data_IF_591617906557
#
_entry.id   IF_591617906557
#
_cell.length_a   1.000
_cell.length_b   1.000
_cell.length_c   1.000
_cell.angle_alpha   90.00
_cell.angle_beta   90.00
_cell.angle_gamma   90.00
#
_symmetry.space_group_name_H-M   'P 1'
#
loop_
_entity.id
_entity.type
_entity.pdbx_description
1 polymer ?
#
# COMPACT_ATOMS: atom_id res chain seq x y z
N UNK A 1 -7.77 -18.19 -28.74
CA UNK A 1 -7.00 -18.26 -27.81
C UNK A 1 -7.11 -17.74 -26.50
N UNK A 2 -7.97 -16.33 -26.20
CA UNK A 2 -7.75 -15.54 -25.08
C UNK A 2 -9.00 -16.55 -23.91
N UNK A 3 -9.67 -17.24 -24.21
CA UNK A 3 -10.64 -17.82 -22.78
C UNK A 3 -9.97 -19.11 -22.65
N UNK A 4 -9.26 -19.76 -23.69
CA UNK A 4 -8.46 -20.78 -22.70
C UNK A 4 -7.34 -21.07 -21.46
N UNK A 5 -6.78 -19.78 -21.29
CA UNK A 5 -5.71 -19.64 -20.13
C UNK A 5 -6.36 -19.55 -18.72
N UNK A 6 -7.54 -18.26 -18.84
CA UNK A 6 -8.23 -18.08 -17.73
C UNK A 6 -9.31 -19.54 -17.15
N UNK A 7 -9.86 -20.21 -18.42
CA UNK A 7 -10.30 -21.40 -17.87
C UNK A 7 -9.29 -22.53 -17.21
N UNK A 8 -8.17 -22.46 -17.72
CA UNK A 8 -7.08 -23.33 -17.05
C UNK A 8 -6.70 -22.78 -15.98
N UNK A 9 -7.30 -22.15 -15.46
CA UNK A 9 -6.56 -21.44 -13.93
C UNK A 9 -7.69 -21.67 -12.95
N UNK A 10 -9.01 -21.57 -13.29
CA UNK A 10 -10.16 -22.32 -12.53
C UNK A 10 -9.93 -23.51 -12.69
N UNK A 11 -9.97 -24.52 -13.43
CA UNK A 11 -9.51 -25.68 -13.51
C UNK A 11 -8.76 -26.56 -12.36
N UNK A 12 -7.39 -25.44 -12.98
CA UNK A 12 -6.18 -26.04 -11.77
C UNK A 12 -6.14 -25.43 -10.48
N UNK A 13 -6.70 -24.31 -9.56
CA UNK A 13 -6.75 -24.20 -8.65
C UNK A 13 -8.18 -25.45 -8.17
N UNK A 14 -9.38 -25.21 -8.37
CA UNK A 14 -10.20 -26.55 -8.32
C UNK A 14 -9.23 -27.85 -8.01
N UNK A 15 -8.60 -28.39 -9.32
CA UNK A 15 -7.94 -29.36 -9.07
C UNK A 15 -7.13 -29.72 -7.79
N UNK A 16 -6.59 -28.48 -7.44
CA UNK A 16 -5.43 -28.24 -6.38
C UNK A 16 -6.19 -28.29 -4.69
N UNK A 17 -7.55 -27.97 -4.88
CA UNK A 17 -8.30 -27.75 -3.73
C UNK A 17 -8.71 -29.55 -3.44
N UNK A 18 -9.30 -30.09 -4.29
CA UNK A 18 -10.03 -30.91 -4.29
C UNK A 18 -8.74 -31.95 -4.20
N UNK A 19 -7.82 -32.71 -4.97
CA UNK A 19 -6.54 -33.60 -4.86
C UNK A 19 -5.87 -33.67 -3.47
N UNK A 20 -5.68 -32.14 -3.11
CA UNK A 20 -5.36 -32.46 -1.69
C UNK A 20 -6.31 -32.85 -0.76
N UNK A 21 -7.06 -32.71 -0.68
CA UNK A 21 -8.43 -33.38 0.13
C UNK A 21 -8.27 -34.72 -0.12
N UNK A 22 -8.64 -35.03 -0.98
CA UNK A 22 -8.23 -36.34 -1.10
C UNK A 22 -7.19 -37.21 -0.83
N UNK A 23 -5.51 -36.91 -1.35
CA UNK A 23 -4.73 -36.86 -0.58
C UNK A 23 -4.84 -37.05 1.25
N UNK A 24 -5.19 -36.52 1.61
CA UNK A 24 -5.24 -36.01 2.76
C UNK A 24 -6.17 -37.54 3.26
N UNK A 25 -7.26 -37.94 2.98
CA UNK A 25 -8.28 -38.96 2.94
C UNK A 25 -8.42 -40.44 3.25
N UNK A 26 -7.53 -40.12 1.72
CA UNK A 26 -6.29 -41.98 1.41
C UNK A 26 -5.30 -42.31 2.44
N UNK A 27 -4.74 -41.32 2.56
CA UNK A 27 -3.84 -41.79 3.94
C UNK A 27 -3.90 -41.99 5.05
N UNK A 28 -5.53 -41.63 5.43
CA UNK A 28 -6.13 -42.33 6.89
C UNK A 28 -7.17 -43.53 6.18
N UNK A 29 -6.94 -44.58 6.17
CA UNK A 29 -7.31 -46.16 6.20
C UNK A 29 -8.44 -46.18 6.98
N UNK A 30 -8.89 -45.62 7.62
CA UNK A 30 -10.02 -45.65 8.04
C UNK A 30 -11.85 -45.14 8.16
N UNK A 31 -11.19 -44.57 6.92
CA UNK A 31 -12.67 -43.62 6.76
C UNK A 31 -14.02 -44.14 5.67
N UNK A 32 -14.85 -44.56 6.71
CA UNK A 32 -16.18 -44.73 5.69
C UNK A 32 -16.92 -43.87 5.03
N UNK A 33 -16.14 -42.13 5.45
CA UNK A 33 -16.84 -41.38 5.18
C UNK A 33 -16.38 -40.96 3.48
N UNK A 34 -15.57 -41.32 3.28
CA UNK A 34 -14.98 -40.74 1.56
C UNK A 34 -15.76 -39.99 0.73
N UNK A 35 -17.22 -40.56 0.73
CA UNK A 35 -17.54 -39.67 -0.29
C UNK A 35 -18.47 -38.30 0.40
N UNK A 36 -18.41 -38.04 1.39
CA UNK A 36 -18.31 -36.74 2.08
C UNK A 36 -17.32 -35.66 2.47
N UNK A 37 -15.92 -36.55 1.88
CA UNK A 37 -14.52 -35.46 2.02
C UNK A 37 -15.20 -35.33 0.43
N UNK A 38 -14.86 -36.05 -0.68
CA UNK A 38 -15.28 -35.69 -1.94
C UNK A 38 -16.24 -34.78 -2.14
N UNK A 39 -17.47 -34.95 -1.89
CA UNK A 39 -18.42 -33.81 -1.54
C UNK A 39 -17.88 -31.98 -0.94
N UNK A 40 -17.70 -32.31 -0.04
CA UNK A 40 -17.08 -31.12 0.78
C UNK A 40 -16.02 -30.21 0.02
N UNK A 41 -15.07 -31.26 -0.55
CA UNK A 41 -14.22 -30.99 -1.39
C UNK A 41 -14.48 -30.45 -2.54
N UNK A 42 -15.11 -30.65 -2.94
CA UNK A 42 -16.15 -29.70 -4.40
C UNK A 42 -16.49 -28.32 -4.24
N UNK A 43 -17.48 -28.83 -2.92
CA UNK A 43 -18.05 -27.64 -1.92
C UNK A 43 -17.21 -26.25 -2.12
N UNK A 44 -16.12 -26.68 -1.26
CA UNK A 44 -14.84 -25.47 -0.99
C UNK A 44 -14.52 -25.14 -1.97
N UNK A 45 -14.26 -26.02 -3.40
CA UNK A 45 -13.61 -25.75 -4.46
C UNK A 45 -14.46 -24.64 -5.48
N UNK A 46 -15.76 -24.73 -5.27
CA UNK A 46 -16.74 -24.15 -6.10
C UNK A 46 -16.86 -22.47 -4.92
N UNK A 47 -16.83 -22.65 -3.75
CA UNK A 47 -17.05 -21.49 -3.18
C UNK A 47 -16.32 -20.62 -3.09
N UNK A 48 -14.78 -21.35 -3.19
CA UNK A 48 -13.09 -20.61 -3.77
C UNK A 48 -13.57 -19.51 -5.26
N UNK A 49 -13.74 -20.51 -5.94
CA UNK A 49 -13.86 -20.01 -7.35
C UNK A 49 -14.85 -18.79 -6.99
N UNK A 50 -15.79 -18.78 -6.64
CA UNK A 50 -17.24 -17.87 -6.39
C UNK A 50 -16.23 -16.18 -5.37
N UNK A 51 -15.90 -16.74 -4.61
CA UNK A 51 -14.96 -16.07 -3.70
C UNK A 51 -13.55 -15.37 -4.52
N UNK A 52 -12.94 -16.30 -5.16
CA UNK A 52 -11.94 -15.71 -6.21
C UNK A 52 -12.27 -14.97 -7.13
N UNK A 53 -13.56 -15.12 -7.64
CA UNK A 53 -14.09 -14.07 -9.20
C UNK A 53 -14.49 -12.71 -8.47
N UNK A 54 -15.66 -13.20 -7.65
CA UNK A 54 -15.46 -11.45 -6.99
C UNK A 54 -14.52 -10.55 -6.46
N UNK A 55 -13.09 -11.26 -6.36
CA UNK A 55 -11.62 -10.76 -5.93
C UNK A 55 -11.28 -10.27 -7.47
N UNK A 56 -11.65 -10.57 -8.51
CA UNK A 56 -11.10 -10.24 -9.87
C UNK A 56 -9.70 -11.30 -9.61
N UNK A 57 -9.89 -12.39 -9.25
CA UNK A 57 -8.79 -13.24 -9.05
C UNK A 57 -8.46 -13.91 -10.68
N UNK A 58 -9.05 -13.84 -11.47
CA UNK A 58 -9.02 -14.31 -12.95
C UNK A 58 -9.00 -13.70 -13.91
N UNK A 59 -8.61 -12.18 -13.63
CA UNK A 59 -8.19 -11.34 -14.63
C UNK A 59 -6.49 -11.60 -15.15
N UNK A 60 -6.06 -10.33 -16.45
CA UNK A 60 -4.94 -10.79 -16.61
C UNK A 60 -3.76 -10.25 -15.76
N UNK A 61 -2.68 -10.78 -14.74
CA UNK A 61 -2.06 -10.54 -14.49
C UNK A 61 -0.43 -10.72 -15.43
N UNK A 62 -0.33 -9.85 -16.18
CA UNK A 62 0.67 -9.68 -17.20
C UNK A 62 1.63 -8.80 -16.35
N UNK A 63 1.55 -7.79 -16.45
CA UNK A 63 1.65 -6.57 -15.72
C UNK A 63 1.23 -6.20 -14.16
N UNK A 64 0.47 -6.83 -13.63
CA UNK A 64 -0.24 -6.51 -12.49
C UNK A 64 0.62 -6.99 -10.83
N UNK A 65 0.53 -6.33 -9.90
CA UNK A 65 1.73 -6.81 -8.97
C UNK A 65 1.59 -8.31 -8.60
N UNK A 66 2.43 -9.08 -8.60
CA UNK A 66 2.56 -10.66 -7.60
C UNK A 66 1.58 -10.46 -6.48
N UNK A 67 2.32 -9.64 -5.18
CA UNK A 67 1.98 -9.09 -4.33
C UNK A 67 0.15 -9.10 -3.99
N UNK A 68 -0.34 -8.76 -4.79
CA UNK A 68 -1.90 -8.55 -4.57
C UNK A 68 -2.40 -9.65 -5.14
N UNK A 69 -1.74 -10.42 -6.22
CA UNK A 69 -2.53 -12.03 -6.58
C UNK A 69 -2.58 -12.77 -5.49
N UNK A 70 -1.10 -13.05 -4.97
CA UNK A 70 -0.93 -13.70 -3.98
C UNK A 70 -2.59 -13.06 -2.33
N UNK A 71 -2.52 -12.24 -2.33
CA UNK A 71 -3.16 -11.61 -1.16
C UNK A 71 -4.88 -11.54 -1.59
N UNK A 72 -5.48 -11.80 -2.50
CA UNK A 72 -6.64 -12.23 -2.98
C UNK A 72 -7.10 -13.79 -2.90
N UNK A 73 -5.76 -14.55 -3.32
CA UNK A 73 -5.69 -16.53 -3.28
C UNK A 73 -6.33 -16.38 -1.55
N UNK A 74 -5.42 -15.83 -1.31
CA UNK A 74 -5.44 -16.14 1.03
C UNK A 74 -6.43 -15.51 1.34
N UNK A 75 -7.19 -14.26 0.85
CA UNK A 75 -8.50 -13.57 1.25
C UNK A 75 -9.22 -14.57 1.02
N UNK A 76 -9.33 -14.89 -0.36
CA UNK A 76 -10.41 -16.09 -0.68
C UNK A 76 -10.53 -16.70 -0.71
N UNK A 77 -9.54 -17.84 0.02
CA UNK A 77 -9.68 -19.23 0.79
C UNK A 77 -10.02 -19.15 2.03
N UNK A 78 -9.23 -17.65 2.98
CA UNK A 78 -9.80 -17.18 4.18
C UNK A 78 -11.02 -17.10 3.83
N UNK A 79 -11.97 -16.67 3.06
CA UNK A 79 -13.62 -16.22 3.19
C UNK A 79 -14.21 -17.89 3.23
N UNK A 80 -13.69 -18.57 2.24
CA UNK A 80 -14.15 -19.71 1.64
C UNK A 80 -14.61 -20.84 3.00
N UNK A 81 -13.22 -20.66 3.69
CA UNK A 81 -12.76 -21.59 4.85
C UNK A 81 -13.88 -21.33 5.96
N UNK A 82 -14.04 -19.70 5.79
CA UNK A 82 -15.10 -19.62 7.08
C UNK A 82 -16.40 -20.05 6.26
N UNK A 83 -16.54 -19.78 5.53
CA UNK A 83 -18.03 -20.11 5.24
C UNK A 83 -18.73 -21.76 5.19
N UNK A 84 -17.55 -22.06 4.89
CA UNK A 84 -17.60 -23.86 5.30
C UNK A 84 -17.72 -23.90 6.64
N UNK A 85 -16.88 -23.17 7.17
CA UNK A 85 -16.84 -23.73 8.82
C UNK A 85 -18.56 -23.10 9.60
N UNK A 86 -18.91 -22.31 9.04
CA UNK A 86 -20.44 -21.92 9.48
C UNK A 86 -21.28 -22.69 8.69
N UNK A 87 -21.29 -23.22 7.62
CA UNK A 87 -21.83 -24.01 7.44
C UNK A 87 -22.01 -25.37 7.90
N UNK A 88 -20.80 -26.16 8.06
CA UNK A 88 -20.85 -27.23 8.57
C UNK A 88 -21.01 -27.41 10.05
N UNK A 89 -20.63 -26.32 11.07
CA UNK A 89 -21.45 -26.00 12.37
C UNK A 89 -22.73 -25.99 12.16
N UNK A 90 -23.36 -25.07 11.50
CA UNK A 90 -24.69 -24.96 11.95
C UNK A 90 -25.88 -25.98 10.87
N UNK A 91 -24.85 -26.92 10.29
CA UNK A 91 -26.04 -28.24 9.82
C UNK A 91 -25.86 -29.63 10.61
N UNK A 92 -25.03 -28.61 11.98
CA UNK A 92 -24.84 -30.13 12.71
C UNK A 92 -23.61 -31.62 12.37
N UNK A 93 -23.50 -31.19 10.95
CA UNK A 93 -22.57 -32.50 10.35
C UNK A 93 -20.84 -32.16 10.62
N UNK A 94 -20.46 -30.85 11.15
CA UNK A 94 -19.01 -30.87 11.53
C UNK A 94 -18.66 -31.69 12.55
N UNK A 95 -19.26 -33.01 13.49
CA UNK A 95 -18.15 -33.71 14.23
C UNK A 95 -18.52 -35.07 13.47
N UNK A 96 -18.65 -35.09 11.95
CA UNK A 96 -18.71 -36.21 11.20
C UNK A 96 -17.26 -36.27 10.34
N UNK A 97 -16.63 -35.05 10.48
CA UNK A 97 -15.19 -34.79 10.27
C UNK A 97 -14.31 -34.81 11.07
N UNK A 98 -13.37 -35.51 10.46
CA UNK A 98 -11.87 -35.47 11.12
C UNK A 98 -11.16 -34.68 11.45
N UNK A 99 -11.31 -33.85 12.50
CA UNK A 99 -10.60 -32.48 13.13
C UNK A 99 -9.23 -32.12 12.15
N UNK A 100 -8.00 -32.91 12.75
CA UNK A 100 -6.90 -33.06 11.78
C UNK A 100 -6.84 -32.82 10.04
N UNK A 101 -7.75 -33.88 9.64
CA UNK A 101 -7.85 -33.77 8.49
C UNK A 101 -8.64 -32.07 8.03
N UNK A 102 -9.49 -31.71 8.41
CA UNK A 102 -10.02 -30.41 8.09
C UNK A 102 -9.32 -29.10 8.43
N UNK A 103 -8.13 -29.42 9.35
CA UNK A 103 -7.28 -28.82 10.20
C UNK A 103 -6.18 -28.69 9.36
N UNK A 104 -5.82 -29.59 8.35
CA UNK A 104 -4.50 -29.59 7.40
C UNK A 104 -4.97 -29.03 6.35
N UNK A 105 -6.17 -29.50 5.71
CA UNK A 105 -6.70 -28.99 4.69
C UNK A 105 -7.02 -27.28 4.25
N UNK A 106 -7.11 -26.87 5.60
CA UNK A 106 -7.67 -25.56 5.70
C UNK A 106 -6.06 -24.80 5.81
N UNK A 107 -5.18 -25.08 6.52
CA UNK A 107 -4.12 -24.93 6.70
C UNK A 107 -3.17 -24.84 5.51
N UNK A 108 -2.90 -25.82 5.14
CA UNK A 108 -1.80 -26.06 4.10
C UNK A 108 -2.43 -25.80 2.74
N UNK A 109 -3.34 -26.05 2.17
CA UNK A 109 -4.31 -25.50 0.33
C UNK A 109 -4.14 -24.24 0.36
N UNK A 110 -4.09 -23.07 1.24
CA UNK A 110 -3.68 -21.78 0.44
C UNK A 110 -2.37 -21.45 0.33
N UNK A 111 -1.15 -22.27 1.00
CA UNK A 111 0.08 -22.44 0.64
C UNK A 111 0.01 -23.16 -0.99
N UNK A 112 -0.27 -24.28 -0.91
CA UNK A 112 -0.58 -24.86 -2.08
C UNK A 112 -0.99 -23.95 -3.96
N UNK A 113 -1.81 -23.28 -3.11
CA UNK A 113 -2.34 -22.67 -4.13
C UNK A 113 -1.50 -21.42 -4.69
N UNK A 114 -0.76 -20.99 -3.24
CA UNK A 114 0.29 -19.65 -3.42
C UNK A 114 1.50 -20.56 -4.56
N UNK A 115 2.08 -21.96 -4.04
CA UNK A 115 2.61 -22.29 -5.10
C UNK A 115 2.34 -22.87 -6.43
N UNK A 116 1.64 -22.97 -6.40
CA UNK A 116 0.87 -23.45 -7.61
C UNK A 116 1.04 -22.23 -8.93
N UNK A 117 0.53 -21.21 -8.12
CA UNK A 117 0.21 -19.63 -8.69
C UNK A 117 1.37 -19.09 -9.09
N UNK A 118 2.70 -19.44 -8.02
CA UNK A 118 4.35 -19.21 -8.51
C UNK A 118 5.13 -19.75 -9.83
N UNK A 119 4.65 -21.37 -9.72
CA UNK A 119 5.05 -21.99 -10.60
C UNK A 119 4.30 -21.87 -11.95
N UNK A 120 3.12 -21.44 -12.01
CA UNK A 120 2.28 -21.44 -12.95
C UNK A 120 2.76 -19.74 -14.52
N UNK A 121 2.75 -18.69 -12.96
CA UNK A 121 3.76 -17.68 -13.52
C UNK A 121 4.94 -17.90 -14.04
N UNK A 122 5.91 -19.04 -13.28
CA UNK A 122 7.19 -18.85 -14.20
C UNK A 122 7.16 -19.38 -15.10
N UNK A 123 6.41 -21.07 -15.31
CA UNK A 123 6.31 -21.35 -16.82
C UNK A 123 6.18 -20.07 -17.70
N UNK A 124 4.81 -19.51 -17.43
CA UNK A 124 4.45 -18.65 -18.17
C UNK A 124 5.57 -17.22 -19.07
N UNK A 125 5.83 -17.19 -17.84
CA UNK A 125 7.20 -16.07 -18.02
C UNK A 125 8.12 -17.12 -18.94
N UNK A 126 8.78 -18.34 -18.47
CA UNK A 126 9.87 -18.52 -19.40
C UNK A 126 9.31 -18.71 -21.16
N UNK A 127 8.25 -19.31 -21.07
CA UNK A 127 6.99 -19.70 -22.52
C UNK A 127 6.88 -18.07 -23.15
N UNK A 128 6.68 -17.17 -22.63
CA UNK A 128 6.79 -15.74 -23.18
C UNK A 128 8.04 -15.50 -23.74
N UNK A 129 9.42 -15.54 -23.16
CA UNK A 129 10.80 -15.23 -23.28
C UNK A 129 11.32 -16.09 -24.50
N UNK A 130 10.68 -17.08 -24.99
CA UNK A 130 10.53 -18.01 -25.92
C UNK A 130 10.01 -17.51 -26.85
N UNK A 131 9.03 -16.44 -26.91
CA UNK A 131 7.94 -16.00 -27.99
C UNK A 131 6.68 -16.43 -28.10
N UNK A 132 6.48 -17.58 -26.93
CA UNK A 132 4.64 -17.79 -27.22
C UNK A 132 4.19 -17.22 -26.39
N UNK A 133 2.75 -17.35 -26.51
CA UNK A 133 2.10 -16.07 -26.10
C UNK A 133 2.36 -14.58 -25.97
N UNK A 134 3.04 -14.22 -26.73
CA UNK A 134 3.35 -12.59 -27.04
C UNK A 134 2.01 -12.01 -27.38
N UNK A 135 2.28 -10.34 -27.04
CA UNK A 135 1.65 -9.39 -27.80
C UNK A 135 2.10 -8.37 -28.39
N UNK A 136 1.85 -8.10 -30.05
CA UNK A 136 2.01 -6.66 -30.23
C UNK A 136 1.90 -5.62 -29.83
N UNK A 137 2.96 -4.43 -29.11
CA UNK A 137 2.09 -3.29 -29.02
C UNK A 137 3.04 -2.46 -29.76
N UNK A 138 2.43 -1.24 -30.09
CA UNK A 138 2.74 -0.25 -31.03
C UNK A 138 2.40 0.87 -30.12
N UNK A 139 3.28 1.89 -30.32
CA UNK A 139 2.99 3.80 -29.41
C UNK A 139 2.63 4.40 -30.47
N UNK A 140 1.79 5.42 -29.68
CA UNK A 140 1.15 6.51 -31.45
C UNK A 140 1.43 7.74 -30.23
N UNK A 141 3.16 8.36 -30.91
CA UNK A 141 3.76 9.58 -30.67
C UNK A 141 4.85 9.12 -29.92
N UNK A 142 5.88 9.64 -30.31
CA UNK A 142 7.61 9.41 -29.90
C UNK A 142 7.78 10.69 -28.82
N UNK A 143 7.38 10.66 -27.88
CA UNK A 143 7.26 11.44 -26.62
C UNK A 143 8.07 10.63 -25.72
N UNK A 144 8.72 11.65 -24.93
CA UNK A 144 9.73 11.12 -23.39
C UNK A 144 8.92 10.20 -22.80
N UNK A 145 7.76 10.32 -22.21
CA UNK A 145 6.49 9.00 -21.62
C UNK A 145 6.56 7.83 -22.69
N UNK A 146 6.72 8.12 -23.95
CA UNK A 146 6.62 6.90 -25.02
C UNK A 146 7.69 6.20 -24.83
N UNK A 147 8.86 6.91 -25.02
CA UNK A 147 10.28 6.46 -24.91
C UNK A 147 10.13 5.54 -23.65
N UNK A 148 10.15 5.85 -22.28
CA UNK A 148 10.40 5.45 -21.42
C UNK A 148 9.46 4.24 -21.02
N UNK A 149 8.15 4.27 -22.24
CA UNK A 149 7.14 3.12 -21.71
C UNK A 149 7.72 1.75 -23.01
N UNK A 150 8.17 2.28 -24.20
CA UNK A 150 9.13 1.25 -24.78
C UNK A 150 10.33 1.10 -24.18
N UNK A 151 11.09 1.46 -23.44
CA UNK A 151 12.19 1.01 -22.44
C UNK A 151 11.61 -0.08 -21.59
N UNK A 152 10.64 0.44 -20.72
CA UNK A 152 10.12 -1.04 -20.20
C UNK A 152 9.74 -1.87 -20.55
N UNK A 153 8.63 -2.30 -22.06
CA UNK A 153 8.18 -3.26 -22.51
C UNK A 153 9.52 -4.24 -23.00
N UNK A 154 10.65 -3.23 -23.09
CA UNK A 154 11.63 -3.98 -23.77
C UNK A 154 12.88 -4.80 -22.71
N UNK A 155 12.52 -3.87 -21.13
CA UNK A 155 13.41 -4.31 -19.98
C UNK A 155 12.78 -5.72 -19.42
N UNK A 156 11.24 -5.67 -20.01
CA UNK A 156 10.52 -6.58 -19.34
C UNK A 156 9.85 -7.62 -20.00
N UNK A 157 10.73 -8.60 -20.56
CA UNK A 157 10.24 -9.71 -21.73
C UNK A 157 9.32 -10.48 -21.29
N UNK A 158 9.44 -10.74 -19.94
CA UNK A 158 8.82 -11.90 -19.27
C UNK A 158 6.63 -11.08 -19.22
N UNK A 159 6.56 -9.86 -19.73
CA UNK A 159 5.21 -9.70 -19.25
C UNK A 159 4.91 -10.48 -21.05
N UNK A 160 5.71 -10.87 -21.93
CA UNK A 160 5.38 -11.10 -23.49
C UNK A 160 4.69 -10.12 -24.25
N UNK A 161 5.11 -8.87 -23.99
CA UNK A 161 4.60 -7.64 -24.82
C UNK A 161 5.84 -7.30 -25.78
N UNK A 162 5.85 -7.49 -26.98
CA UNK A 162 6.64 -6.88 -28.00
C UNK A 162 6.60 -5.99 -28.68
N UNK A 163 7.48 -5.22 -28.24
CA UNK A 163 7.55 -3.07 -28.54
C UNK A 163 7.46 -3.38 -30.09
N UNK A 164 6.86 -3.26 -31.17
CA UNK A 164 7.03 -3.22 -32.14
C UNK A 164 7.65 -1.73 -32.98
N UNK A 165 7.10 -0.54 -32.79
CA UNK A 165 7.86 0.60 -33.04
C UNK A 165 6.91 1.46 -32.26
N UNK A 166 7.18 2.97 -32.95
CA UNK A 166 6.37 3.90 -32.84
C UNK A 166 5.71 4.19 -34.16
N UNK A 167 4.68 5.35 -34.34
CA UNK A 167 4.01 5.68 -35.12
C UNK A 167 3.83 7.00 -34.55
N UNK A 168 4.51 8.13 -35.68
CA UNK A 168 4.10 10.14 -35.60
C UNK A 168 4.29 10.02 -36.91
N UNK A 169 3.54 11.52 -36.97
CA UNK A 169 3.20 12.44 -38.30
C UNK A 169 4.12 13.48 -37.97
N UNK A 170 5.02 13.65 -36.89
CA UNK A 170 5.79 15.10 -36.73
C UNK A 170 7.06 14.61 -37.61
N UNK A 171 7.80 15.72 -38.03
CA UNK A 171 8.89 15.89 -38.28
C UNK A 171 10.44 15.50 -37.55
N UNK A 172 11.47 14.95 -38.02
CA UNK A 172 12.47 14.55 -37.46
C UNK A 172 12.92 15.31 -36.04
N UNK A 173 13.44 16.68 -36.91
CA UNK A 173 13.38 17.76 -35.71
C UNK A 173 12.46 18.12 -34.79
N UNK A 174 11.14 17.67 -34.89
CA UNK A 174 10.18 17.73 -33.00
C UNK A 174 10.32 16.39 -32.66
N UNK A 175 11.09 16.00 -33.04
CA UNK A 175 10.81 14.59 -31.92
C UNK A 175 12.19 14.53 -31.29
N UNK A 176 11.81 14.09 -30.18
CA UNK A 176 13.06 13.74 -29.02
C UNK A 176 14.43 12.36 -29.72
N UNK A 177 15.39 12.80 -29.34
CA UNK A 177 16.55 11.68 -29.56
C UNK A 177 15.98 10.70 -29.20
N UNK A 178 16.14 9.57 -29.86
CA UNK A 178 15.64 8.29 -29.51
C UNK A 178 16.41 7.17 -30.67
N UNK A 179 16.46 6.23 -29.75
CA UNK A 179 17.24 4.72 -30.76
C UNK A 179 16.34 4.27 -31.49
N UNK A 180 14.72 4.46 -30.77
CA UNK A 180 13.78 3.79 -31.65
C UNK A 180 13.10 4.55 -33.09
N UNK A 181 13.47 3.46 -33.78
CA UNK A 181 13.08 4.11 -35.13
C UNK A 181 11.24 4.38 -35.47
N UNK A 182 10.91 5.45 -36.02
CA UNK A 182 9.62 5.68 -36.57
C UNK A 182 9.09 4.28 -37.73
N UNK A 183 8.22 3.85 -37.56
CA UNK A 183 7.69 2.58 -38.82
C UNK A 183 6.86 3.47 -39.22
N UNK A 184 6.23 4.45 -39.39
CA UNK A 184 5.27 5.10 -39.61
C UNK A 184 4.14 6.18 -39.12
N UNK A 185 3.29 6.64 -40.24
CA UNK A 185 2.01 7.64 -40.05
C UNK A 185 1.00 6.80 -39.02
N UNK A 186 0.33 7.35 -38.14
CA UNK A 186 -0.55 6.72 -37.36
C UNK A 186 -1.81 5.85 -38.11
N UNK A 187 -2.35 6.36 -39.52
CA UNK A 187 -3.21 5.34 -40.63
C UNK A 187 -2.33 4.29 -40.71
N UNK A 188 -1.07 4.09 -41.08
CA UNK A 188 -0.36 2.56 -40.84
C UNK A 188 -0.53 2.17 -39.95
N UNK A 189 -0.56 2.27 -38.40
CA UNK A 189 -0.80 1.50 -37.25
C UNK A 189 -2.57 1.54 -37.46
N UNK A 190 -3.17 2.34 -37.77
CA UNK A 190 -5.23 1.81 -38.13
C UNK A 190 -5.20 0.85 -38.80
N UNK A 191 -4.47 0.75 -40.23
CA UNK A 191 -4.48 -0.34 -41.00
C UNK A 191 -4.16 -2.17 -40.57
N UNK A 192 -2.92 -1.73 -39.55
CA UNK A 192 -1.72 -3.13 -38.89
C UNK A 192 -3.36 -3.33 -37.83
N UNK A 193 -3.73 -2.19 -37.33
CA UNK A 193 -5.06 -3.20 -36.37
C UNK A 193 -6.07 -3.36 -36.34
N UNK A 194 -6.36 -2.77 -37.76
CA UNK A 194 -7.98 -3.60 -38.42
C UNK A 194 -7.24 -5.33 -38.57
N UNK A 195 -6.48 -5.20 -39.23
CA UNK A 195 -5.93 -6.44 -39.73
C UNK A 195 -5.68 -7.48 -38.56
N UNK A 196 -6.05 -7.20 -37.24
CA UNK A 196 -5.38 -8.06 -36.39
C UNK A 196 -3.99 -7.75 -35.99
N UNK A 197 -2.85 -7.39 -36.61
CA UNK A 197 -1.84 -7.57 -36.51
C UNK A 197 -1.15 -7.18 -34.85
N UNK A 198 -1.85 -6.10 -34.14
CA UNK A 198 -1.52 -5.36 -33.14
C UNK A 198 -2.85 -5.86 -32.20
N UNK A 199 -1.92 -5.95 -30.71
CA UNK A 199 -3.09 -6.24 -29.61
C UNK A 199 -2.91 -5.23 -29.00
N UNK A 200 -1.84 -3.93 -28.89
CA UNK A 200 -1.71 -3.04 -27.64
C UNK A 200 -1.27 -1.78 -28.48
N UNK A 201 -2.44 -0.68 -28.06
CA UNK A 201 -2.29 0.81 -28.99
C UNK A 201 -1.70 1.28 -27.77
N UNK A 202 -0.85 2.12 -27.63
CA UNK A 202 -0.93 2.97 -26.31
C UNK A 202 -0.06 4.58 -26.90
N UNK A 203 -1.39 5.52 -26.69
CA UNK A 203 -1.25 6.83 -27.67
C UNK A 203 -0.49 7.37 -26.46
N UNK A 204 0.54 7.46 -26.67
CA UNK A 204 1.75 8.96 -25.59
C UNK A 204 1.47 10.04 -26.08
N UNK A 205 0.47 10.87 -26.44
CA UNK A 205 0.60 12.04 -26.62
C UNK A 205 0.46 13.46 -25.68
N UNK A 206 0.46 14.49 -26.09
CA UNK A 206 0.82 15.55 -24.51
C UNK A 206 -0.89 16.00 -24.59
N UNK A 207 -1.15 16.16 -23.88
CA UNK A 207 -2.77 16.27 -23.34
C UNK A 207 -3.70 17.53 -23.93
N UNK A 208 -2.13 18.55 -24.20
CA UNK A 208 -2.63 19.99 -25.53
C UNK A 208 -3.61 19.07 -26.56
N UNK A 209 -2.94 18.43 -27.15
CA UNK A 209 -3.43 17.48 -28.26
C UNK A 209 -4.42 16.93 -28.09
N UNK A 210 -5.58 17.04 -27.48
CA UNK A 210 -7.04 16.70 -27.08
C UNK A 210 -8.12 16.16 -28.02
N UNK A 211 -7.76 17.08 -29.30
CA UNK A 211 -8.93 16.74 -30.53
C UNK A 211 -8.09 15.57 -31.54
N UNK A 212 -6.83 15.56 -31.04
CA UNK A 212 -5.94 14.23 -32.50
C UNK A 212 -6.00 13.10 -31.14
N UNK A 213 -6.30 13.54 -30.08
CA UNK A 213 -6.44 11.96 -29.25
C UNK A 213 -7.61 11.63 -29.66
N UNK A 214 -8.86 12.71 -29.25
CA UNK A 214 -10.23 12.29 -29.58
C UNK A 214 -10.44 11.51 -31.00
N UNK A 215 -9.49 12.26 -32.29
CA UNK A 215 -10.07 11.31 -33.40
C UNK A 215 -9.20 10.24 -33.51
N UNK A 216 -7.64 9.97 -32.60
CA UNK A 216 -7.24 8.89 -32.93
C UNK A 216 -7.70 7.51 -31.99
N UNK A 217 -8.49 7.86 -31.06
CA UNK A 217 -9.27 7.16 -30.31
C UNK A 217 -10.73 6.74 -31.28
N UNK A 218 -11.18 7.78 -31.59
CA UNK A 218 -12.35 7.44 -32.32
C UNK A 218 -12.01 6.63 -33.45
N UNK A 219 -10.46 6.58 -34.30
CA UNK A 219 -10.18 5.67 -35.44
C UNK A 219 -10.21 4.57 -34.91
N UNK A 220 -9.34 4.62 -33.67
CA UNK A 220 -9.28 2.52 -33.30
C UNK A 220 -10.31 2.24 -32.52
N UNK A 221 -11.35 2.54 -32.21
CA UNK A 221 -12.65 2.11 -31.73
C UNK A 221 -13.14 1.23 -32.66
N UNK A 222 -12.93 1.76 -33.98
CA UNK A 222 -13.28 0.39 -35.05
C UNK A 222 -11.92 -0.70 -35.18
N UNK A 223 -11.43 -1.52 -34.42
CA UNK A 223 -10.40 -2.14 -34.21
C UNK A 223 -10.74 -3.20 -32.79
N UNK A 224 -10.02 -4.09 -33.15
CA UNK A 224 -9.83 -5.59 -31.99
C UNK A 224 -9.08 -4.68 -30.73
N UNK A 225 -8.15 -3.68 -30.70
CA UNK A 225 -6.81 -3.76 -30.31
C UNK A 225 -7.30 -2.95 -29.02
N UNK A 226 -6.44 -3.51 -28.45
CA UNK A 226 -6.59 -2.77 -27.18
C UNK A 226 -6.05 -1.11 -27.00
N UNK A 227 -6.92 0.08 -26.84
CA UNK A 227 -6.46 0.79 -26.40
C UNK A 227 -6.05 1.72 -25.54
N UNK A 228 -4.61 2.37 -24.92
CA UNK A 228 -4.62 2.76 -23.87
C UNK A 228 -3.90 4.44 -24.39
N UNK A 229 -4.32 5.50 -23.04
CA UNK A 229 -3.41 6.46 -22.95
C UNK A 229 -2.95 6.74 -22.40
N UNK A 230 -1.73 7.16 -22.47
CA UNK A 230 -0.70 7.72 -21.50
C UNK A 230 -0.69 8.91 -21.42
N UNK A 231 -1.15 9.61 -20.43
CA UNK A 231 -1.22 10.64 -19.22
C UNK A 231 0.09 11.13 -19.22
N UNK A 232 0.17 12.81 -19.64
CA UNK A 232 0.98 13.42 -19.45
C UNK A 232 1.15 14.12 -18.35
N UNK A 233 1.11 13.46 -16.71
CA UNK A 233 0.56 13.85 -15.96
C UNK A 233 2.03 14.35 -14.92
N UNK A 234 3.59 14.32 -15.60
CA UNK A 234 4.22 14.58 -14.39
C UNK A 234 4.96 15.57 -14.12
N UNK A 235 3.65 16.46 -14.62
CA UNK A 235 3.96 18.23 -13.76
C UNK A 235 3.22 18.04 -12.14
N UNK A 236 2.74 16.99 -11.96
CA UNK A 236 2.11 17.28 -10.25
C UNK A 236 2.84 15.61 -9.73
N UNK A 237 3.15 15.26 -9.62
CA UNK A 237 3.61 13.63 -9.52
C UNK A 237 2.35 12.91 -8.95
N UNK A 238 0.85 13.01 -9.85
CA UNK A 238 -0.08 12.20 -10.23
C UNK A 238 0.07 11.15 -10.19
N UNK A 239 1.04 10.18 -9.79
CA UNK A 239 1.33 8.65 -9.78
C UNK A 239 0.37 8.33 -8.63
N UNK A 240 0.02 8.42 -7.73
CA UNK A 240 -0.47 8.47 -6.80
C UNK A 240 -1.95 8.65 -6.67
N UNK A 241 -2.54 9.33 -8.03
CA UNK A 241 -4.07 9.56 -7.81
C UNK A 241 -4.73 8.85 -7.98
N UNK A 242 -5.86 9.10 -7.29
CA UNK A 242 -7.47 8.07 -7.13
C UNK A 242 -8.23 8.99 -8.38
N UNK A 243 -8.90 7.77 -9.02
CA UNK A 243 -9.57 8.31 -10.03
C UNK A 243 -11.31 8.34 -9.32
N UNK A 244 -11.81 9.56 -9.44
CA UNK A 244 -13.27 9.41 -8.49
C UNK A 244 -14.39 9.82 -9.47
N UNK A 245 -15.94 10.01 -9.09
CA UNK A 245 -16.32 10.38 -10.03
C UNK A 245 -17.74 10.43 -9.24
N UNK A 246 -17.23 12.07 -9.54
CA UNK A 246 -18.92 13.00 -9.46
C UNK A 246 -20.16 12.96 -9.87
N UNK A 247 -21.16 12.52 -10.18
CA UNK A 247 -22.86 12.49 -10.81
C UNK A 247 -22.04 11.29 -12.04
N UNK A 248 -21.98 12.34 -13.60
CA UNK A 248 -20.90 12.09 -14.67
C UNK A 248 -19.81 12.04 -14.84
N UNK A 249 -19.53 13.17 -13.92
CA UNK A 249 -17.91 13.70 -14.17
C UNK A 249 -16.85 12.74 -13.71
N UNK A 250 -15.89 12.54 -14.42
CA UNK A 250 -15.08 11.94 -13.93
C UNK A 250 -13.79 13.02 -13.36
N UNK A 251 -13.13 12.62 -12.03
CA UNK A 251 -12.03 13.52 -11.40
C UNK A 251 -11.05 12.84 -10.53
N UNK A 252 -9.92 13.33 -10.84
CA UNK A 252 -8.72 12.67 -10.91
C UNK A 252 -8.43 13.54 -9.25
N UNK A 253 -7.94 13.07 -7.92
CA UNK A 253 -7.76 13.28 -7.04
C UNK A 253 -6.42 13.51 -6.89
N UNK A 254 -5.49 14.59 -6.75
CA UNK A 254 -4.53 15.13 -6.80
C UNK A 254 -3.67 14.97 -5.51
N UNK A 255 -4.31 15.45 -4.56
CA UNK A 255 -3.69 15.12 -2.81
C UNK A 255 -4.33 14.77 -1.94
N UNK A 256 -4.80 13.76 -1.73
CA UNK A 256 -5.21 13.11 -0.77
C UNK A 256 -5.22 11.90 0.17
N UNK A 257 -5.45 11.64 0.89
CA UNK A 257 -5.05 10.16 1.89
C UNK A 257 -5.65 9.25 1.91
N UNK A 258 -4.30 7.81 1.78
CA UNK A 258 -4.35 6.41 1.94
C UNK A 258 -5.31 6.31 2.56
N UNK A 259 -5.62 6.73 3.71
CA UNK A 259 -6.70 6.32 4.32
C UNK A 259 -8.49 6.69 3.89
N UNK A 260 -8.93 6.08 2.98
CA UNK A 260 -10.28 5.83 2.89
C UNK A 260 -10.54 4.46 3.00
N UNK A 261 -11.95 4.32 2.71
CA UNK A 261 -12.86 3.34 2.84
C UNK A 261 -12.06 2.26 3.40
N UNK A 262 -12.18 1.19 3.47
CA UNK A 262 -11.24 -0.05 4.32
C UNK A 262 -10.20 0.54 5.60
N UNK A 263 -9.72 0.78 4.24
CA UNK A 263 -7.77 1.30 4.84
C UNK A 263 -8.25 2.40 6.26
N UNK A 264 -8.94 2.63 6.20
CA UNK A 264 -8.89 3.97 7.43
C UNK A 264 -9.13 3.15 8.52
N UNK A 265 -10.47 2.14 8.06
CA UNK A 265 -10.78 0.72 9.21
C UNK A 265 -10.12 0.20 10.09
N UNK A 266 -8.95 0.00 9.05
CA UNK A 266 -7.67 -1.29 9.19
C UNK A 266 -7.02 -0.59 10.05
N UNK A 267 -6.18 0.61 9.62
CA UNK A 267 -5.14 1.69 10.27
C UNK A 267 -6.13 2.04 11.46
N UNK A 268 -6.87 2.39 12.02
CA UNK A 268 -8.18 2.38 13.65
C UNK A 268 -7.86 1.25 14.02
N UNK A 269 -8.38 0.21 13.28
CA UNK A 269 -8.12 -1.48 14.23
C UNK A 269 -6.83 -1.97 14.74
N UNK A 270 -5.74 -1.60 14.06
CA UNK A 270 -4.11 -1.36 14.03
C UNK A 270 -3.93 -0.29 15.26
N UNK A 271 -4.05 0.80 15.18
CA UNK A 271 -3.80 1.63 16.49
C UNK A 271 -4.31 1.49 17.75
N UNK A 272 -6.02 0.86 17.89
CA UNK A 272 -6.30 0.79 18.72
C UNK A 272 -5.92 -0.68 19.52
N UNK A 273 -5.51 -2.03 19.05
CA UNK A 273 -5.08 -3.20 19.15
C UNK A 273 -3.95 -2.84 19.75
N UNK A 274 -2.50 -2.21 19.38
CA UNK A 274 -1.20 -2.27 19.04
C UNK A 274 -0.96 -1.12 20.76
N UNK A 275 -1.99 -0.17 20.63
CA UNK A 275 -1.82 0.32 22.06
C UNK A 275 -2.70 0.48 22.75
N UNK A 276 -3.60 -0.58 22.87
CA UNK A 276 -3.98 -1.20 24.17
C UNK A 276 -3.07 -1.87 25.09
N UNK A 277 -2.25 -2.81 23.98
CA UNK A 277 -1.60 -3.92 24.25
C UNK A 277 -0.22 -3.01 24.96
N UNK A 278 -0.10 -1.79 24.11
CA UNK A 278 1.44 -1.18 25.12
C UNK A 278 1.02 -0.94 25.92
N UNK A 279 -0.34 -0.08 26.25
CA UNK A 279 -0.74 0.64 27.29
C UNK A 279 -0.53 -0.46 28.92
N UNK A 280 -1.54 -1.47 28.28
CA UNK A 280 -1.45 -2.58 29.43
C UNK A 280 -0.29 -2.82 30.23
N UNK A 281 0.74 -3.14 29.47
CA UNK A 281 2.77 -3.78 29.43
C UNK A 281 3.06 -2.90 30.13
N UNK A 282 3.24 -0.94 29.87
CA UNK A 282 3.45 -0.23 30.25
C UNK A 282 3.08 0.30 31.36
N UNK A 283 1.76 0.03 31.78
CA UNK A 283 0.78 0.75 33.02
C UNK A 283 1.69 0.54 34.49
N UNK A 284 2.25 -0.43 34.72
CA UNK A 284 3.58 -0.04 35.81
C UNK A 284 4.20 1.41 35.80
N UNK A 285 5.12 1.16 34.71
CA UNK A 285 6.07 2.40 34.39
C UNK A 285 5.30 3.58 34.42
N UNK A 286 4.26 4.17 33.55
CA UNK A 286 3.16 4.88 33.88
C UNK A 286 3.27 5.49 34.92
N UNK A 287 2.43 4.54 36.10
CA UNK A 287 2.52 4.76 37.04
C UNK A 287 3.70 5.33 38.17
N UNK A 288 4.72 4.34 37.81
CA UNK A 288 6.03 4.72 38.43
C UNK A 288 6.43 6.13 38.03
N UNK A 289 6.59 6.65 36.60
CA UNK A 289 6.76 7.93 36.43
C UNK A 289 5.80 8.92 37.14
N UNK A 290 5.00 8.92 37.22
CA UNK A 290 3.41 9.72 37.45
C UNK A 290 3.59 10.11 39.34
N UNK A 291 4.28 8.64 39.51
CA UNK A 291 4.64 9.23 41.14
C UNK A 291 5.90 9.97 41.16
N UNK A 292 7.08 9.84 40.41
CA UNK A 292 8.57 10.47 40.55
C UNK A 292 8.15 11.43 40.08
N UNK A 293 6.91 12.18 39.18
CA UNK A 293 7.12 13.57 39.33
C UNK A 293 6.49 14.29 39.77
N UNK A 294 5.36 13.50 40.99
CA UNK A 294 5.07 14.09 41.78
C UNK A 294 5.92 14.40 43.16
N UNK A 295 6.67 13.42 43.57
CA UNK A 295 7.88 13.53 44.28
C UNK A 295 8.82 14.58 44.36
N UNK A 296 9.20 14.87 42.71
CA UNK A 296 10.33 15.71 42.35
C UNK A 296 10.17 17.16 41.82
N UNK A 297 8.52 17.24 41.56
CA UNK A 297 8.36 18.83 41.52
C UNK A 297 6.94 19.41 41.59
N UNK A 298 6.42 20.58 42.10
CA UNK A 298 5.07 20.51 42.43
C UNK A 298 4.17 20.68 40.68
N UNK A 299 2.95 20.24 40.80
CA UNK A 299 2.35 20.43 39.40
C UNK A 299 1.41 19.40 38.75
N UNK A 300 0.81 19.39 37.78
CA UNK A 300 0.32 18.63 37.38
C UNK A 300 1.45 17.22 36.55
N UNK A 301 0.61 16.30 36.24
CA UNK A 301 1.79 14.99 35.85
C UNK A 301 1.72 14.94 34.56
N UNK A 302 0.60 15.26 33.85
CA UNK A 302 0.35 15.79 32.31
C UNK A 302 0.71 16.69 32.12
N UNK A 303 1.34 17.22 31.04
CA UNK A 303 1.83 18.28 30.14
C UNK A 303 0.82 18.15 29.13
N UNK A 304 0.34 19.00 28.21
CA UNK A 304 -0.79 18.91 27.57
C UNK A 304 -0.06 19.89 26.47
N UNK A 305 0.31 19.73 25.31
CA UNK A 305 0.76 20.80 24.42
C UNK A 305 -0.43 20.39 22.68
N UNK A 306 -0.34 21.91 22.36
CA UNK A 306 -1.42 21.72 20.91
C UNK A 306 -0.10 21.73 20.21
N UNK A 307 -0.53 20.49 19.09
CA UNK A 307 -0.01 20.75 17.95
C UNK A 307 -1.22 20.28 16.33
N UNK A 308 -0.54 20.72 15.38
CA UNK A 308 -1.53 20.46 14.40
C UNK A 308 -1.88 18.86 14.14
N UNK A 309 -2.63 18.27 14.33
CA UNK A 309 -3.50 16.32 13.57
C UNK A 309 -3.37 17.06 12.39
N UNK A 310 -4.62 16.04 12.45
CA UNK A 310 -5.15 15.69 10.91
C UNK A 310 -5.93 16.64 10.38
N UNK A 311 -5.77 16.90 8.78
CA UNK A 311 -6.25 18.02 8.43
C UNK A 311 -5.96 19.44 8.84
N UNK A 312 -5.28 19.70 9.50
CA UNK A 312 -4.47 20.92 10.02
C UNK A 312 -4.96 21.45 11.88
N UNK A 313 -6.37 20.40 11.65
CA UNK A 313 -7.17 20.83 13.20
C UNK A 313 -5.76 20.47 14.55
N UNK A 314 -6.13 21.65 15.62
CA UNK A 314 -5.35 21.92 16.52
C UNK A 314 -5.55 20.55 17.63
N UNK A 315 -4.84 19.79 18.29
CA UNK A 315 -4.94 18.52 19.33
C UNK A 315 -3.81 18.95 20.00
N UNK A 316 -4.78 18.30 21.28
CA UNK A 316 -3.85 18.39 22.53
C UNK A 316 -2.73 17.06 22.85
N UNK A 317 -1.73 16.93 22.54
CA UNK A 317 -0.79 15.47 22.71
C UNK A 317 -0.48 15.95 24.16
N UNK A 318 -0.61 14.76 24.61
CA UNK A 318 0.45 14.55 26.03
C UNK A 318 1.40 14.16 26.45
N UNK A 319 2.16 14.50 27.08
CA UNK A 319 3.56 14.45 27.96
C UNK A 319 3.69 14.33 29.12
N UNK A 320 4.29 13.12 29.72
CA UNK A 320 4.49 13.73 31.22
C UNK A 320 5.08 15.13 31.39
N UNK A 321 5.17 15.62 32.12
CA UNK A 321 6.01 17.08 32.92
C UNK A 321 7.04 17.12 33.02
N UNK A 322 8.05 17.25 31.92
CA UNK A 322 9.37 17.34 32.26
C UNK A 322 10.36 18.70 32.69
N UNK A 323 9.52 20.06 32.62
CA UNK A 323 10.20 20.94 32.69
C UNK A 323 8.96 21.69 33.59
N UNK A 324 9.64 22.75 34.59
CA UNK A 324 9.06 23.72 35.63
C UNK A 324 8.03 24.58 35.45
N UNK A 325 8.05 25.11 33.86
CA UNK A 325 7.40 26.17 33.24
C UNK A 325 6.47 25.30 32.09
N UNK A 326 5.31 25.22 31.73
CA UNK A 326 4.62 25.42 30.74
C UNK A 326 3.49 26.30 29.80
N UNK A 327 4.96 26.39 28.89
CA UNK A 327 4.47 27.99 28.03
C UNK A 327 3.64 26.88 27.13
N UNK A 328 2.79 27.72 27.00
CA UNK A 328 1.54 27.45 25.89
C UNK A 328 1.51 28.44 25.13
N UNK A 329 2.18 29.75 25.42
CA UNK A 329 1.73 30.79 24.52
C UNK A 329 2.20 31.00 22.75
N UNK A 330 2.42 31.58 21.85
CA UNK A 330 2.34 31.94 20.57
C UNK A 330 4.09 32.20 20.34
N UNK A 331 4.52 32.14 21.50
CA UNK A 331 6.18 32.31 21.76
C UNK A 331 6.94 31.60 22.45
N UNK A 332 6.66 29.99 22.08
CA UNK A 332 7.38 28.76 22.53
C UNK A 332 8.48 28.77 21.94
N UNK A 333 9.59 28.90 22.54
CA UNK A 333 10.59 28.64 23.00
C UNK A 333 11.36 26.76 22.62
N UNK A 334 12.10 26.85 21.67
CA UNK A 334 12.55 25.32 22.01
C UNK A 334 13.20 24.43 22.88
N UNK A 335 13.12 23.77 23.40
CA UNK A 335 14.12 23.59 24.41
C UNK A 335 15.03 23.36 23.69
N UNK A 336 16.25 23.87 24.37
CA UNK A 336 17.58 23.61 23.93
C UNK A 336 18.31 22.47 24.83
N UNK A 337 19.27 22.06 24.24
CA UNK A 337 20.40 21.16 25.30
C UNK A 337 20.99 21.93 26.79
N UNK A 338 20.52 21.12 27.60
CA UNK A 338 20.82 22.33 29.17
C UNK A 338 19.48 23.07 29.20
N UNK A 339 18.73 23.16 28.89
CA UNK A 339 17.40 24.05 29.16
C UNK A 339 17.26 24.60 31.01
N UNK A 340 17.76 25.51 31.31
CA UNK A 340 17.55 25.87 32.65
C UNK A 340 15.91 25.31 33.51
N UNK A 341 14.99 25.44 32.48
CA UNK A 341 13.73 24.99 32.86
C UNK A 341 13.65 23.29 33.11
N UNK A 342 14.57 22.23 32.49
CA UNK A 342 14.08 20.52 32.89
C UNK A 342 14.71 20.34 33.96
N UNK A 343 13.36 19.71 34.66
CA UNK A 343 13.87 18.83 36.27
C UNK A 343 14.45 18.18 35.45
N UNK A 344 16.09 17.80 36.98
CA UNK A 344 16.70 16.63 37.01
C UNK A 344 15.73 15.42 36.34
N UNK A 345 14.57 14.83 37.18
CA UNK A 345 14.01 13.53 37.04
C UNK A 345 13.81 13.47 35.49
N UNK A 346 12.91 15.09 34.64
CA UNK A 346 12.39 15.24 33.47
C UNK A 346 13.48 15.28 32.58
N UNK A 347 14.98 15.53 32.92
CA UNK A 347 15.97 15.06 32.00
C UNK A 347 16.38 13.90 32.00
N UNK A 348 16.17 13.07 32.63
CA UNK A 348 16.12 11.53 32.22
C UNK A 348 14.94 11.04 31.27
N UNK A 349 13.58 11.54 31.56
CA UNK A 349 12.66 11.19 31.07
C UNK A 349 12.62 11.40 29.57
N UNK A 350 13.10 12.94 28.94
CA UNK A 350 13.40 13.24 27.71
C UNK A 350 14.74 12.45 27.21
N UNK A 351 15.79 12.07 27.62
CA UNK A 351 17.05 11.52 27.22
C UNK A 351 16.39 9.89 26.96
N UNK A 352 15.44 9.45 27.88
CA UNK A 352 15.03 7.71 27.31
C UNK A 352 13.64 7.60 26.67
N UNK A 353 12.96 9.74 26.10
CA UNK A 353 11.33 9.24 25.67
C UNK A 353 10.45 9.00 26.25
N UNK A 354 10.43 8.40 27.75
CA UNK A 354 9.34 8.38 28.50
C UNK A 354 8.51 9.18 28.70
N UNK A 355 9.01 10.64 28.94
CA UNK A 355 7.82 11.45 28.75
C UNK A 355 7.07 11.89 27.85
N UNK A 356 7.14 10.84 26.49
CA UNK A 356 6.56 10.57 25.22
C UNK A 356 4.95 9.60 25.15
N UNK A 357 5.58 8.75 26.41
CA UNK A 357 4.33 7.52 26.44
C UNK A 357 3.20 7.78 26.73
N UNK A 358 2.36 8.87 27.20
CA UNK A 358 1.44 9.29 27.46
C UNK A 358 0.48 9.38 26.48
N UNK A 359 0.76 9.62 25.06
CA UNK A 359 0.48 9.49 23.22
C UNK A 359 -0.32 8.50 23.19
N UNK A 360 0.25 7.14 23.81
CA UNK A 360 -0.42 6.28 23.51
C UNK A 360 -2.04 6.50 23.50
N UNK A 361 -2.24 7.17 25.06
CA UNK A 361 -3.42 7.47 24.94
C UNK A 361 -4.60 8.63 23.92
N UNK A 362 -3.25 9.28 23.15
CA UNK A 362 -3.95 10.04 22.41
C UNK A 362 -4.31 9.38 21.06
N UNK A 363 -3.85 7.82 20.60
CA UNK A 363 -4.13 7.26 19.63
C UNK A 363 -5.69 6.55 20.27
N UNK A 364 -5.42 5.99 21.62
CA UNK A 364 -6.99 5.22 21.92
C UNK A 364 -7.98 6.76 21.52
N UNK A 365 -7.65 8.02 22.04
CA UNK A 365 -8.85 8.81 22.11
C UNK A 365 -9.38 9.17 20.24
N UNK A 366 -8.03 8.62 19.72
CA UNK A 366 -7.87 8.69 17.83
C UNK A 366 -7.61 10.18 17.47
N UNK A 367 -7.12 10.80 18.13
CA UNK A 367 -6.03 12.53 18.09
C UNK A 367 -5.24 12.01 17.29
N UNK A 368 -4.58 10.74 17.30
CA UNK A 368 -2.91 10.61 16.99
C UNK A 368 -3.19 8.92 16.14
N UNK A 369 -1.78 8.85 16.29
CA UNK A 369 -1.72 7.24 15.07
C UNK A 369 -0.29 6.87 16.17
N UNK A 370 -0.08 5.23 16.17
CA UNK A 370 1.22 5.09 16.51
C UNK A 370 2.36 5.38 15.61
N UNK A 371 2.24 5.13 14.17
CA UNK A 371 2.56 5.41 12.99
C UNK A 371 1.84 6.47 12.27
N UNK A 372 2.45 7.71 11.88
CA UNK A 372 2.79 8.52 11.19
C UNK A 372 3.36 9.63 11.35
N UNK A 373 3.56 11.17 10.39
CA UNK A 373 4.38 11.92 10.53
C UNK A 373 4.26 12.86 11.88
N UNK A 374 5.59 13.01 12.76
CA UNK A 374 5.71 14.02 13.72
C UNK A 374 5.04 15.20 14.03
N UNK A 375 4.61 15.41 15.08
CA UNK A 375 3.19 16.76 14.87
C UNK A 375 4.74 17.72 15.55
N UNK A 376 4.53 18.59 14.93
CA UNK A 376 5.30 20.02 15.23
C UNK A 376 4.58 21.00 16.21
N UNK A 377 5.29 21.62 16.59
CA UNK A 377 4.15 23.09 17.68
C UNK A 377 4.02 23.96 16.48
N UNK A 378 3.10 24.15 17.16
CA UNK A 378 2.24 25.15 15.86
C UNK A 378 2.93 26.67 15.42
N UNK A 379 3.40 27.07 16.65
CA UNK A 379 4.59 28.01 15.59
C UNK A 379 5.53 27.76 14.93
N UNK A 380 6.12 26.98 14.52
CA UNK A 380 6.66 26.18 13.95
C UNK A 380 6.44 25.59 12.66
N UNK A 381 4.96 25.23 12.82
CA UNK A 381 4.25 24.99 11.14
C UNK A 381 4.03 26.27 10.34
N UNK A 382 3.50 27.10 11.28
CA UNK A 382 3.56 28.40 10.15
C UNK A 382 4.96 28.86 9.71
N UNK A 383 5.93 28.73 10.20
CA UNK A 383 7.41 28.64 9.79
C UNK A 383 7.37 28.25 8.63
N UNK A 384 7.45 26.59 8.85
CA UNK A 384 7.82 25.92 7.97
C UNK A 384 6.82 25.94 6.65
N UNK A 385 5.42 25.95 6.61
CA UNK A 385 4.79 26.07 5.69
C UNK A 385 4.86 27.23 4.86
N UNK A 386 5.99 28.12 5.19
CA UNK A 386 6.11 29.23 3.93
C UNK A 386 7.26 29.11 3.55
N UNK A 387 8.03 28.17 4.12
CA UNK A 387 9.29 28.10 3.12
C UNK A 387 9.79 26.79 2.36
N UNK A 388 9.04 25.08 3.08
CA UNK A 388 9.17 24.07 2.70
C UNK A 388 7.59 23.84 1.90
N UNK A 389 8.04 23.47 0.48
CA UNK A 389 7.00 23.07 -0.44
C UNK A 389 6.38 22.08 -0.04
N UNK A 390 5.07 21.35 -0.20
CA UNK A 390 3.90 20.83 0.11
C UNK A 390 4.58 20.11 1.46
N UNK A 391 4.64 21.14 2.58
CA UNK A 391 4.96 21.00 4.02
C UNK A 391 3.53 20.59 4.78
N UNK A 392 2.28 21.01 4.03
CA UNK A 392 1.10 20.57 4.55
C UNK A 392 0.44 19.36 4.20
N UNK A 393 0.50 18.73 3.10
CA UNK A 393 0.46 17.04 2.86
C UNK A 393 0.44 16.35 3.84
N UNK A 394 1.42 16.52 4.70
CA UNK A 394 1.76 15.35 5.72
C UNK A 394 0.97 15.96 7.15
N UNK A 395 -0.16 16.66 6.68
CA UNK A 395 -1.36 16.73 7.60
C UNK A 395 -2.81 15.75 7.02
N UNK A 396 -2.45 15.44 5.96
CA UNK A 396 -3.59 14.45 5.27
C UNK A 396 -3.75 13.64 6.34
N UNK A 397 -3.00 12.79 7.43
CA UNK A 397 -2.63 11.80 7.93
C UNK A 397 -2.49 11.95 9.22
N UNK A 398 -3.48 11.68 10.23
CA UNK A 398 -3.13 11.59 12.09
C UNK A 398 -1.46 11.39 11.88
N UNK A 399 -1.32 12.79 12.56
CA UNK A 399 0.70 12.80 13.58
C UNK A 399 0.33 11.22 14.39
N UNK A 400 1.82 10.91 14.17
CA UNK A 400 2.12 9.21 14.69
C UNK A 400 3.36 9.78 16.34
N UNK A 401 3.12 8.64 17.39
CA UNK A 401 4.51 8.61 18.07
C UNK A 401 5.53 8.54 17.32
N UNK A 402 5.73 7.69 16.38
CA UNK A 402 7.19 7.32 15.49
C UNK A 402 6.28 7.24 14.26
N UNK A 403 7.19 7.36 13.36
CA UNK A 403 7.20 7.13 11.56
C UNK A 403 8.05 6.95 11.35
N UNK A 404 8.80 7.51 9.80
CA UNK A 404 9.27 6.89 8.39
C UNK A 404 10.42 7.50 8.34
N UNK A 405 10.17 8.84 9.18
CA UNK A 405 11.38 9.95 8.84
C UNK A 405 12.15 9.84 10.28
N UNK A 406 11.48 9.09 11.08
CA UNK A 406 11.86 9.19 12.58
C UNK A 406 12.86 8.08 12.57
N UNK A 407 12.78 6.88 12.01
CA UNK A 407 13.65 5.78 11.72
C UNK A 407 14.60 5.90 10.84
N UNK A 408 14.85 6.79 10.11
CA UNK A 408 15.58 7.13 9.04
C UNK A 408 16.03 8.06 9.06
N UNK A 409 16.65 8.60 10.75
CA UNK A 409 17.21 9.83 11.27
C UNK A 409 17.02 11.21 11.26
N UNK A 410 15.86 11.23 10.80
CA UNK A 410 14.99 12.65 11.16
C UNK A 410 14.16 13.23 12.58
N UNK A 411 14.64 12.17 13.32
CA UNK A 411 14.01 12.38 13.97
C UNK A 411 13.84 13.73 15.74
N UNK A 412 15.47 14.41 15.50
CA UNK A 412 16.17 14.99 16.38
C UNK A 412 15.74 16.89 15.84
N UNK A 413 16.22 18.12 16.46
CA UNK A 413 16.10 18.85 16.06
C UNK A 413 16.01 19.30 14.06
N UNK A 414 15.19 19.80 13.57
CA UNK A 414 15.68 20.52 12.34
C UNK A 414 15.91 21.59 12.33
N UNK A 415 17.51 21.85 12.86
CA UNK A 415 17.95 23.22 12.36
C UNK A 415 18.59 23.69 11.46
N UNK A 416 18.17 23.10 10.24
CA UNK A 416 18.61 23.48 8.94
C UNK A 416 17.37 23.17 7.83
N UNK A 417 17.23 23.97 7.16
CA UNK A 417 16.09 23.38 5.78
C UNK A 417 16.06 22.36 5.24
N UNK A 418 17.15 22.14 4.73
CA UNK A 418 17.49 20.65 4.23
C UNK A 418 17.16 19.47 4.81
N UNK A 419 17.55 19.33 6.26
CA UNK A 419 16.69 18.31 7.24
C UNK A 419 15.11 18.18 7.16
N UNK A 420 14.69 19.53 7.30
CA UNK A 420 12.92 19.61 7.14
C UNK A 420 12.75 19.14 5.89
N UNK A 421 13.15 19.29 4.93
CA UNK A 421 12.59 18.93 3.53
C UNK A 421 12.77 17.50 3.80
N UNK A 422 14.13 16.94 3.80
CA UNK A 422 14.09 15.75 4.17
C UNK A 422 13.37 14.57 4.82
N UNK A 423 12.49 15.83 5.94
CA UNK A 423 11.92 14.87 6.62
C UNK A 423 10.23 15.12 6.36
N UNK A 424 9.84 16.01 5.53
CA UNK A 424 8.85 16.34 4.95
C UNK A 424 8.42 14.72 3.45
N UNK A 425 9.80 14.53 2.88
CA UNK A 425 9.70 13.76 1.53
C UNK A 425 9.63 12.69 2.20
N UNK A 426 9.91 12.05 3.40
CA UNK A 426 10.11 10.74 3.83
C UNK A 426 8.80 10.54 5.00
N UNK A 427 7.87 11.82 5.48
CA UNK A 427 6.46 12.02 5.99
C UNK A 427 5.98 11.47 4.53
N UNK A 428 5.77 12.07 3.19
CA UNK A 428 5.27 11.97 2.22
C UNK A 428 5.47 10.45 1.73
N UNK A 429 6.33 10.35 1.56
CA UNK A 429 6.74 8.74 1.23
C UNK A 429 6.02 7.60 2.04
N UNK A 430 6.11 7.80 3.19
CA UNK A 430 5.38 7.08 3.94
C UNK A 430 3.76 7.22 3.47
N UNK A 431 3.16 8.60 3.23
CA UNK A 431 1.68 8.68 2.74
C UNK A 431 1.38 7.51 1.55
N UNK A 432 2.25 7.80 0.71
CA UNK A 432 1.77 7.61 -0.62
C UNK A 432 2.08 6.02 -0.79
N UNK A 433 3.12 5.42 0.34
CA UNK A 433 3.71 3.72 0.44
C UNK A 433 2.56 3.22 1.32
N UNK A 434 1.77 3.92 2.31
CA UNK A 434 1.09 3.29 3.37
C UNK A 434 0.90 1.81 3.19
N UNK A 435 0.80 1.12 4.39
CA UNK A 435 0.84 -0.41 4.19
C UNK A 435 1.08 -0.65 5.62
N UNK A 436 0.03 -1.65 6.12
CA UNK A 436 0.10 -2.91 7.28
C UNK A 436 1.13 -2.87 7.57
N UNK A 437 1.66 -3.63 6.50
CA UNK A 437 3.41 -4.06 6.96
C UNK A 437 4.66 -2.84 7.06
N UNK A 438 3.81 -1.97 6.31
CA UNK A 438 5.02 -0.42 6.63
C UNK A 438 4.58 -0.04 7.97
N UNK A 439 3.89 -0.04 8.64
CA UNK A 439 3.87 0.22 9.95
C UNK A 439 3.96 -0.94 10.93
N UNK A 440 3.72 -1.74 10.77
CA UNK A 440 4.78 -2.78 11.71
C UNK A 440 6.37 -3.13 11.86
N UNK A 441 6.65 -2.74 10.21
CA UNK A 441 8.13 -2.44 10.28
C UNK A 441 8.87 -1.07 10.73
N UNK A 442 8.11 0.08 11.06
CA UNK A 442 8.02 1.02 11.45
C UNK A 442 8.34 0.98 13.01
N UNK A 443 7.35 0.43 13.74
CA UNK A 443 7.15 -0.21 14.98
C UNK A 443 8.21 -1.07 15.41
N UNK A 444 8.44 -2.09 15.10
CA UNK A 444 9.70 -3.03 15.08
C UNK A 444 11.29 -2.00 15.43
N UNK A 445 11.47 -1.36 14.10
CA UNK A 445 12.48 -0.75 14.11
C UNK A 445 12.50 0.26 14.81
N UNK A 446 11.87 0.80 15.67
CA UNK A 446 11.69 2.00 16.28
C UNK A 446 11.92 1.16 17.98
N UNK A 447 11.48 0.58 18.50
CA UNK A 447 12.02 -0.68 19.25
C UNK A 447 13.67 -0.62 19.99
N UNK A 448 14.12 -1.08 18.28
CA UNK A 448 15.89 -1.60 18.08
C UNK A 448 16.42 0.06 18.10
N UNK A 449 16.12 0.97 17.15
CA UNK A 449 16.78 2.14 16.82
C UNK A 449 16.27 3.38 17.91
N UNK A 450 14.97 2.94 18.19
CA UNK A 450 14.84 4.28 19.42
C UNK A 450 15.81 4.46 20.59
N UNK A 451 16.16 3.17 21.33
CA UNK A 451 17.52 3.34 22.20
C UNK A 451 18.81 3.31 22.01
N UNK A 452 18.94 3.26 20.17
CA UNK A 452 20.68 3.08 19.98
C UNK A 452 20.88 5.07 19.28
N UNK A 453 19.78 5.22 18.99
CA UNK A 453 20.09 6.80 18.08
C UNK A 453 21.16 7.43 18.98
N UNK A 454 22.19 7.94 18.81
CA UNK A 454 23.02 9.40 18.95
C UNK A 454 22.44 10.75 19.14
N UNK A 455 20.88 11.13 18.85
CA UNK A 455 20.43 12.05 18.42
C UNK A 455 19.23 12.02 19.92
N UNK A 456 19.33 11.26 20.80
CA UNK A 456 18.10 11.61 21.77
C UNK A 456 19.30 12.55 22.89
N UNK A 457 18.25 13.43 23.14
CA UNK A 457 19.33 14.72 23.64
C UNK A 457 19.79 14.43 25.12
#
# INVERSE_FOLDING_TARGET
MRWSSLFLYRLSDLAVIVTFMLLLVLKDTNTSMYKDYVILSFVGGISFLFMAESGNLYRSWRTSSFREQMFIVCISWLMTSALLFIVLYFSEVYPLFDRSILALWVTITPALLLAWRVTFRTVLAYLRKMGFNTRTAIIIGQTPHGITLANEIQNHTEHGVLFDGFYDERSSERLPSSEYPIKGAVNQALERAKRGEVDYVYIAMPMHAKERIASILNQFSDTTANTYLIPDFFTYNLLHSRWDQIGQVQTLSVFDTPFAGVSSWIKRFEDILFSSIILVLISPILLAIAIGIKLTSKGPVIFKQHRYGLDGRKIEVWKFRSMTTMDQGPNIKQATKNDPRITPFGGFLRRTSLDELPQFINVLQGTMSIVGPRPHAVSHNEEYRQIVARYMLRHKVKPGITGWAQINGYRGETDTLDKMEKRVEFDLDYIHHWSVWMDIKIIFLTVFKGFTGSNAY
#
